data_IF_278620955894
#
_entry.id   IF_278620955894
#
_cell.length_a   1.000
_cell.length_b   1.000
_cell.length_c   1.000
_cell.angle_alpha   90.00
_cell.angle_beta   90.00
_cell.angle_gamma   90.00
#
_symmetry.space_group_name_H-M   'P 1'
#
loop_
_entity.id
_entity.type
_entity.pdbx_description
1 polymer ?
#
# COMPACT_ATOMS: atom_id res chain seq x y z
N UNK A 1 -33.51 -18.07 6.44
CA UNK A 1 -32.21 -16.50 7.00
C UNK A 1 -31.24 -16.76 6.89
N UNK A 2 -31.49 -17.56 8.60
CA UNK A 2 -30.34 -17.68 9.51
C UNK A 2 -29.52 -18.89 8.37
N UNK A 3 -29.52 -19.50 7.93
CA UNK A 3 -28.56 -20.48 7.03
C UNK A 3 -27.89 -20.13 5.89
N UNK A 4 -28.69 -19.09 5.14
CA UNK A 4 -27.90 -17.88 4.30
C UNK A 4 -26.82 -17.13 4.70
N UNK A 5 -27.69 -16.82 5.87
CA UNK A 5 -26.18 -15.89 6.68
C UNK A 5 -25.26 -16.40 6.97
N UNK A 6 -25.23 -17.34 7.25
CA UNK A 6 -23.70 -18.49 8.04
C UNK A 6 -23.14 -19.42 6.96
N UNK A 7 -23.36 -19.50 5.82
CA UNK A 7 -23.03 -19.58 4.42
C UNK A 7 -22.31 -18.61 3.76
N UNK A 8 -23.10 -17.38 3.87
CA UNK A 8 -22.10 -16.07 3.09
C UNK A 8 -21.55 -15.30 3.87
N UNK A 9 -21.61 -15.75 5.74
CA UNK A 9 -20.16 -15.28 6.30
C UNK A 9 -18.64 -16.49 6.46
N UNK A 10 -19.17 -17.87 5.79
CA UNK A 10 -17.90 -18.77 5.64
C UNK A 10 -17.34 -18.36 4.44
N UNK A 11 -17.93 -18.11 3.11
CA UNK A 11 -17.49 -17.97 2.00
C UNK A 11 -16.67 -16.55 2.29
N UNK A 12 -17.24 -15.72 3.13
CA UNK A 12 -16.18 -14.04 3.02
C UNK A 12 -14.88 -14.25 4.00
N UNK A 13 -15.26 -15.29 4.38
CA UNK A 13 -13.57 -15.98 5.50
C UNK A 13 -13.04 -16.75 4.24
N UNK A 14 -13.48 -17.50 3.25
CA UNK A 14 -12.56 -17.88 2.23
C UNK A 14 -11.74 -16.58 1.61
N UNK A 15 -13.05 -16.16 1.00
CA UNK A 15 -12.32 -14.57 0.29
C UNK A 15 -11.34 -14.11 1.22
N UNK A 16 -11.61 -13.56 2.23
CA UNK A 16 -10.69 -13.08 3.07
C UNK A 16 -9.04 -13.63 3.51
N UNK A 17 -9.17 -15.00 3.44
CA UNK A 17 -7.87 -15.68 3.65
C UNK A 17 -7.01 -15.80 2.52
N UNK A 18 -7.79 -15.47 1.10
CA UNK A 18 -7.33 -14.75 0.29
C UNK A 18 -6.50 -14.04 -0.25
N UNK A 19 -6.36 -12.63 0.92
CA UNK A 19 -5.84 -11.55 0.79
C UNK A 19 -5.26 -11.20 0.91
N UNK A 20 -3.71 -10.56 0.30
CA UNK A 20 -2.91 -10.24 0.00
C UNK A 20 -2.06 -9.23 1.69
N UNK A 21 -1.92 -9.23 2.20
CA UNK A 21 -1.54 -8.24 3.60
C UNK A 21 -0.06 -7.61 2.51
N UNK A 22 0.80 -8.06 2.34
CA UNK A 22 1.85 -7.58 1.51
C UNK A 22 2.43 -8.44 0.69
N UNK A 23 3.79 -8.09 -0.34
CA UNK A 23 4.32 -8.64 -0.66
C UNK A 23 5.51 -10.44 -0.23
N UNK A 24 5.14 -10.95 0.91
CA UNK A 24 5.19 -12.24 1.62
C UNK A 24 3.78 -12.95 1.69
N UNK A 25 3.07 -12.28 2.35
CA UNK A 25 2.65 -12.57 3.47
C UNK A 25 0.83 -12.10 3.09
N UNK A 26 -0.12 -13.29 3.18
CA UNK A 26 -1.51 -13.23 3.12
C UNK A 26 -2.26 -13.29 4.30
N UNK A 27 -3.35 -13.14 4.27
CA UNK A 27 -4.32 -13.21 5.49
C UNK A 27 -4.22 -14.51 6.55
N UNK A 28 -4.39 -15.71 5.55
CA UNK A 28 -4.78 -17.15 5.83
C UNK A 28 -3.02 -17.30 6.81
N UNK A 29 -1.60 -16.73 5.68
CA UNK A 29 -0.20 -17.20 6.23
C UNK A 29 -0.35 -16.21 7.88
N UNK A 30 -0.59 -15.00 7.74
CA UNK A 30 -0.94 -14.31 9.24
C UNK A 30 -1.21 -15.44 10.11
N UNK A 31 -2.86 -15.82 9.82
CA UNK A 31 -3.24 -16.63 10.59
C UNK A 31 -3.11 -17.95 11.11
N UNK A 32 -2.54 -18.60 10.20
CA UNK A 32 -1.54 -19.93 10.41
C UNK A 32 -0.47 -19.33 11.66
N UNK A 33 0.55 -18.47 11.23
CA UNK A 33 1.17 -18.18 12.49
C UNK A 33 0.83 -17.72 13.99
N UNK A 34 -0.49 -17.07 14.25
CA UNK A 34 -1.14 -16.60 15.38
C UNK A 34 -2.39 -16.88 15.41
N UNK A 35 -2.60 -18.20 16.51
CA UNK A 35 -3.66 -18.47 16.87
C UNK A 35 -4.81 -17.09 17.39
N UNK A 36 -4.22 -16.13 17.83
CA UNK A 36 -5.08 -15.29 18.77
C UNK A 36 -5.16 -14.30 17.69
N UNK A 37 -4.25 -13.60 16.05
CA UNK A 37 -5.09 -13.62 14.64
C UNK A 37 -6.06 -14.45 14.58
N UNK A 38 -6.03 -15.70 14.16
CA UNK A 38 -6.92 -16.41 13.59
C UNK A 38 -8.37 -16.37 14.30
N UNK A 39 -8.31 -16.25 15.75
CA UNK A 39 -9.37 -16.17 16.24
C UNK A 39 -10.24 -14.74 15.82
N UNK A 40 -9.78 -13.52 16.46
CA UNK A 40 -10.01 -12.00 16.00
C UNK A 40 -10.39 -12.18 14.82
N UNK A 41 -9.32 -12.74 13.63
CA UNK A 41 -9.80 -12.48 12.52
C UNK A 41 -11.51 -12.96 11.69
N UNK A 42 -11.35 -13.84 12.57
CA UNK A 42 -12.42 -15.22 12.54
C UNK A 42 -13.86 -14.16 13.47
N UNK A 43 -13.45 -13.97 14.50
CA UNK A 43 -14.20 -13.23 15.25
C UNK A 43 -15.06 -11.70 14.53
N UNK A 44 -13.90 -10.75 13.22
CA UNK A 44 -14.65 -10.34 13.15
C UNK A 44 -16.00 -10.44 11.80
N UNK A 45 -15.33 -11.53 11.37
CA UNK A 45 -15.77 -11.97 9.72
C UNK A 45 -17.05 -12.64 10.08
N UNK A 46 -17.28 -13.21 11.35
CA UNK A 46 -18.19 -13.51 12.15
C UNK A 46 -19.18 -12.81 12.42
N UNK A 47 -18.96 -11.63 13.08
CA UNK A 47 -19.11 -10.62 13.02
C UNK A 47 -20.26 -9.25 11.82
N UNK A 48 -19.33 -9.91 10.44
CA UNK A 48 -19.82 -9.16 9.47
C UNK A 48 -21.26 -8.77 9.38
N UNK A 49 -21.39 -7.36 8.78
CA UNK A 49 -22.71 -7.01 8.44
C UNK A 49 -23.74 -7.52 7.35
N UNK A 50 -24.85 -7.48 6.98
CA UNK A 50 -25.64 -8.21 6.42
C UNK A 50 -25.77 -6.65 5.64
N UNK A 51 -25.43 -6.54 4.40
CA UNK A 51 -25.71 -5.25 3.57
C UNK A 51 -27.19 -5.27 2.93
N UNK A 52 -27.06 -6.44 2.28
CA UNK A 52 -28.63 -6.80 1.27
C UNK A 52 -28.82 -7.97 1.56
N UNK A 53 -30.22 -7.98 1.30
CA UNK A 53 -31.14 -9.51 1.82
C UNK A 53 -32.01 -9.59 0.46
N UNK A 54 -31.75 -10.08 -0.27
CA UNK A 54 -33.08 -9.97 -1.28
C UNK A 54 -33.76 -11.62 -1.72
N UNK A 55 -35.37 -11.93 -1.38
CA UNK A 55 -35.77 -12.70 -1.87
C UNK A 55 -36.34 -13.18 -3.39
N UNK A 56 -35.72 -14.35 -3.67
CA UNK A 56 -35.65 -15.03 -4.94
C UNK A 56 -37.06 -15.56 -5.70
N UNK A 57 -37.81 -16.06 -4.49
CA UNK A 57 -38.89 -16.38 -5.05
C UNK A 57 -38.63 -17.86 -4.63
N UNK A 58 -39.91 -18.70 -4.48
CA UNK A 58 -39.88 -20.05 -3.94
C UNK A 58 -38.74 -20.45 -3.28
N UNK A 59 -38.99 -19.62 -2.13
CA UNK A 59 -38.26 -20.07 -0.75
C UNK A 59 -36.86 -19.82 -0.72
N UNK A 60 -36.14 -19.30 -1.95
CA UNK A 60 -34.59 -18.86 -2.14
C UNK A 60 -34.10 -17.19 -1.53
N UNK A 61 -33.21 -16.87 -1.19
CA UNK A 61 -32.64 -16.01 -0.17
C UNK A 61 -31.03 -15.62 -0.92
N UNK A 62 -31.37 -14.60 -1.33
CA UNK A 62 -29.87 -14.06 -1.10
C UNK A 62 -29.27 -13.45 0.30
N UNK A 63 -28.56 -13.36 0.55
CA UNK A 63 -27.76 -12.18 1.79
C UNK A 63 -26.33 -12.16 1.14
N UNK A 64 -26.23 -10.81 1.06
CA UNK A 64 -24.73 -9.92 0.71
C UNK A 64 -24.47 -9.68 2.51
N UNK A 65 -23.28 -10.18 2.51
CA UNK A 65 -22.42 -9.77 3.87
C UNK A 65 -21.03 -9.08 3.52
N UNK A 66 -20.64 -7.98 4.40
CA UNK A 66 -19.40 -6.90 3.55
C UNK A 66 -18.67 -6.46 4.99
N UNK A 67 -17.34 -6.35 4.72
CA UNK A 67 -16.72 -5.96 6.01
C UNK A 67 -15.56 -4.82 5.49
N UNK A 68 -16.02 -3.57 5.92
CA UNK A 68 -14.46 -2.76 5.57
C UNK A 68 -13.23 -3.59 5.66
N UNK A 69 -12.36 -3.62 4.80
CA UNK A 69 -11.01 -4.02 4.38
C UNK A 69 -10.24 -2.84 6.02
N UNK A 70 -10.59 -1.87 5.84
CA UNK A 70 -10.17 -0.97 6.65
C UNK A 70 -10.75 -0.97 8.51
N UNK A 71 -10.38 0.06 9.04
CA UNK A 71 -10.93 -0.32 10.97
C UNK A 71 -10.19 -1.31 11.38
N UNK A 72 -11.23 -2.00 11.80
CA UNK A 72 -10.82 -3.08 12.55
C UNK A 72 -10.09 -4.43 12.04
N UNK A 73 -10.38 -4.43 11.04
CA UNK A 73 -9.93 -5.55 10.14
C UNK A 73 -8.02 -5.31 10.09
N UNK A 74 -8.34 -4.13 9.24
CA UNK A 74 -7.08 -3.73 8.87
C UNK A 74 -5.88 -3.16 10.39
N UNK A 75 -6.99 -3.38 11.11
CA UNK A 75 -5.96 -3.31 12.50
C UNK A 75 -5.37 -4.40 13.04
N UNK A 76 -6.05 -6.01 12.40
CA UNK A 76 -5.58 -7.05 12.86
C UNK A 76 -4.69 -7.44 12.03
N UNK A 77 -4.71 -7.25 10.71
CA UNK A 77 -3.74 -7.66 9.96
C UNK A 77 -2.85 -7.22 9.19
N UNK A 78 -3.03 -5.60 9.38
CA UNK A 78 -1.94 -4.62 9.31
C UNK A 78 -0.10 -4.83 10.23
N UNK A 79 0.70 -5.50 10.15
CA UNK A 79 1.67 -5.50 10.39
C UNK A 79 2.07 -4.68 11.80
N UNK A 80 2.40 -4.52 13.20
CA UNK A 80 2.72 -3.94 14.08
C UNK A 80 4.26 -3.46 13.58
N UNK A 81 4.65 -4.20 13.20
CA UNK A 81 6.32 -3.61 13.15
C UNK A 81 6.63 -4.24 11.44
N UNK A 82 7.33 -3.13 10.50
CA UNK A 82 7.21 -3.36 9.03
C UNK A 82 8.28 -5.00 9.39
N UNK A 83 8.28 -6.33 8.58
CA UNK A 83 9.35 -6.65 8.45
C UNK A 83 10.17 -6.61 8.00
N UNK A 84 11.13 -6.16 9.13
CA UNK A 84 12.73 -6.09 9.04
C UNK A 84 13.38 -6.79 7.91
N UNK A 85 12.80 -6.28 6.68
CA UNK A 85 14.10 -6.54 5.93
C UNK A 85 15.93 -5.56 6.10
N UNK A 86 15.97 -6.85 6.74
CA UNK A 86 17.65 -6.27 7.14
C UNK A 86 18.14 -5.47 5.59
N UNK A 87 18.27 -3.95 6.27
CA UNK A 87 19.28 -3.54 4.77
C UNK A 87 20.46 -4.33 4.92
N UNK A 88 20.35 -4.80 3.27
CA UNK A 88 21.62 -4.99 2.96
C UNK A 88 22.85 -4.38 3.38
N UNK A 89 23.56 -5.12 4.30
CA UNK A 89 24.52 -4.35 4.77
C UNK A 89 24.98 -3.25 4.77
N UNK A 90 25.00 -2.09 5.55
CA UNK A 90 25.93 -0.60 4.76
C UNK A 90 27.14 -1.48 5.29
N UNK A 91 28.19 -1.69 3.87
CA UNK A 91 29.53 -1.84 3.73
C UNK A 91 29.98 -0.81 4.25
N UNK A 92 30.33 -0.54 5.37
CA UNK A 92 31.33 0.70 6.28
C UNK A 92 32.38 0.52 5.38
N UNK A 93 32.59 1.87 4.64
CA UNK A 93 33.80 2.11 3.65
C UNK A 93 34.46 2.28 4.91
N UNK A 94 35.74 0.89 5.48
CA UNK A 94 36.54 1.09 6.24
C UNK A 94 37.27 2.80 6.26
N UNK A 95 37.09 3.37 7.28
CA UNK A 95 37.55 4.70 7.59
C UNK A 95 38.85 4.51 7.59
N UNK A 96 39.95 4.82 6.32
CA UNK A 96 41.00 4.85 5.80
C UNK A 96 41.42 6.32 5.57
N UNK A 97 41.86 7.48 6.09
CA UNK A 97 42.63 8.50 6.08
C UNK A 97 43.64 8.29 5.78
N UNK A 98 43.85 8.94 4.75
CA UNK A 98 45.22 9.96 4.16
C UNK A 98 45.22 11.10 3.99
N UNK A 99 46.02 12.12 3.96
CA UNK A 99 45.50 13.47 4.35
C UNK A 99 45.01 14.40 3.24
N UNK A 100 44.61 15.48 3.72
CA UNK A 100 44.70 16.65 3.12
C UNK A 100 44.90 17.43 2.24
N UNK A 101 44.53 17.72 1.00
CA UNK A 101 45.05 19.10 0.33
C UNK A 101 43.86 20.10 0.51
N UNK A 102 44.17 21.01 0.55
CA UNK A 102 43.66 22.29 0.89
C UNK A 102 42.70 22.88 -0.04
N UNK A 103 41.99 23.94 0.10
CA UNK A 103 40.53 24.45 0.00
C UNK A 103 40.88 25.03 -1.86
N UNK A 104 39.99 24.89 -2.31
CA UNK A 104 40.03 25.49 -3.80
C UNK A 104 38.83 26.12 -4.09
N UNK A 105 38.48 27.08 -4.76
CA UNK A 105 37.55 28.09 -4.44
C UNK A 105 36.10 27.29 -4.94
N UNK A 106 35.13 28.42 -4.58
CA UNK A 106 33.49 28.17 -4.58
C UNK A 106 33.48 28.25 -6.29
N UNK A 107 33.45 26.87 -6.60
CA UNK A 107 32.28 26.20 -8.12
C UNK A 107 30.86 27.23 -7.76
N UNK A 108 30.32 28.07 -8.45
CA UNK A 108 28.89 28.22 -8.62
C UNK A 108 28.24 26.76 -8.35
N UNK A 109 27.59 26.61 -7.23
CA UNK A 109 26.24 25.29 -7.43
C UNK A 109 25.46 25.41 -8.68
N UNK A 110 25.08 24.15 -9.21
CA UNK A 110 24.03 24.73 -10.19
C UNK A 110 22.77 25.38 -9.66
N UNK A 111 22.67 26.56 -10.33
CA UNK A 111 21.24 26.72 -9.82
C UNK A 111 20.03 25.83 -10.93
N UNK A 112 19.62 24.99 -10.28
CA UNK A 112 19.20 24.52 -11.03
C UNK A 112 17.70 23.97 -10.02
N UNK A 113 17.50 24.89 -9.82
CA UNK A 113 16.00 24.98 -9.04
C UNK A 113 14.93 24.32 -10.05
N UNK A 114 14.73 22.94 -10.06
CA UNK A 114 13.33 22.12 -10.81
C UNK A 114 12.48 22.95 -9.50
N UNK A 115 11.70 23.44 -10.05
CA UNK A 115 10.43 23.48 -9.40
C UNK A 115 10.19 22.98 -7.85
N UNK A 116 10.10 23.31 -7.40
CA UNK A 116 9.73 22.25 -6.12
C UNK A 116 8.20 22.56 -6.38
N UNK A 117 7.54 21.98 -7.38
CA UNK A 117 5.83 21.43 -7.38
C UNK A 117 5.66 20.98 -6.16
N UNK A 118 4.36 21.46 -5.36
CA UNK A 118 4.05 20.35 -4.47
C UNK A 118 3.12 19.85 -4.83
N UNK A 119 2.99 18.23 -4.86
CA UNK A 119 1.91 17.50 -5.20
C UNK A 119 0.60 17.32 -3.70
N UNK A 120 0.00 17.45 -4.55
CA UNK A 120 -1.17 17.08 -3.14
C UNK A 120 -1.47 14.93 -2.98
N UNK A 121 -0.75 14.48 -3.31
CA UNK A 121 -1.40 12.82 -3.82
C UNK A 121 -0.30 12.76 -4.47
N UNK A 122 -0.39 10.89 -5.41
CA UNK A 122 0.18 10.28 -5.67
C UNK A 122 -0.44 9.06 -6.63
N UNK A 123 -0.40 9.09 -7.89
CA UNK A 123 -1.09 8.35 -8.67
C UNK A 123 0.02 7.56 -9.43
N UNK A 124 -0.13 5.99 -9.59
CA UNK A 124 0.69 5.26 -9.77
C UNK A 124 0.00 4.50 -10.76
N UNK A 125 0.28 4.67 -12.44
CA UNK A 125 -0.13 3.54 -13.37
C UNK A 125 1.06 2.18 -13.56
N UNK A 126 -0.48 1.43 -12.81
CA UNK A 126 0.54 0.07 -12.90
C UNK A 126 -0.19 -1.18 -13.98
N UNK A 127 -1.09 -0.62 -14.90
CA UNK A 127 -1.54 -1.50 -15.53
C UNK A 127 -0.68 -2.19 -16.85
N UNK A 128 -0.84 -3.47 -17.19
CA UNK A 128 -0.33 -4.01 -17.97
C UNK A 128 0.81 -4.73 -17.11
N UNK A 129 0.89 -4.84 -16.10
CA UNK A 129 2.23 -5.05 -15.22
C UNK A 129 1.41 -6.81 -14.23
N UNK A 130 0.10 -6.65 -14.06
CA UNK A 130 -0.63 -7.83 -12.99
C UNK A 130 -0.04 -7.27 -11.68
N UNK A 131 0.21 -6.50 -11.51
CA UNK A 131 0.08 -6.22 -10.29
C UNK A 131 -1.14 -6.81 -9.50
N UNK A 132 -1.09 -7.36 -8.12
CA UNK A 132 -2.35 -7.39 -7.16
C UNK A 132 -2.49 -6.29 -6.24
N UNK A 133 -3.76 -6.30 -5.85
CA UNK A 133 -4.12 -5.33 -4.85
C UNK A 133 -3.48 -5.86 -3.92
N UNK A 134 -3.11 -5.41 -2.87
CA UNK A 134 -2.64 -5.64 -1.25
C UNK A 134 -3.03 -4.54 -0.15
N UNK A 135 -3.48 -5.05 0.81
CA UNK A 135 -3.40 -4.13 2.07
C UNK A 135 -2.16 -2.98 2.06
N UNK A 136 -0.51 -3.63 2.35
CA UNK A 136 0.09 -2.95 2.91
C UNK A 136 0.66 -2.80 1.06
N UNK A 137 0.43 -2.04 0.01
CA UNK A 137 1.47 -2.15 -1.08
C UNK A 137 2.45 -1.33 -0.38
N UNK A 138 3.63 -1.53 -1.44
CA UNK A 138 5.04 -0.71 -1.43
C UNK A 138 5.75 -0.38 -2.80
N UNK A 139 5.85 0.67 -2.98
CA UNK A 139 6.84 1.14 -4.06
C UNK A 139 7.98 1.59 -3.42
N UNK A 140 8.82 0.97 -5.09
CA UNK A 140 10.50 1.31 -4.53
C UNK A 140 11.09 1.17 -5.57
N UNK A 141 11.89 1.62 -5.87
CA UNK A 141 12.86 2.19 -6.80
C UNK A 141 13.64 0.57 -7.98
N UNK A 142 14.15 1.19 -8.76
CA UNK A 142 14.63 0.01 -9.41
C UNK A 142 15.73 -0.27 -8.80
N UNK A 143 16.61 0.72 -8.17
CA UNK A 143 17.64 0.19 -7.32
C UNK A 143 17.07 -0.68 -6.08
N UNK A 144 15.73 -1.11 -5.66
CA UNK A 144 15.28 -1.83 -4.54
C UNK A 144 14.97 -0.58 -2.96
N UNK A 145 15.90 0.82 -3.43
CA UNK A 145 15.21 1.44 -2.28
C UNK A 145 13.31 1.74 -1.84
N UNK A 146 12.76 1.64 -0.85
CA UNK A 146 11.82 1.89 -0.35
C UNK A 146 11.30 3.41 -0.44
N UNK A 147 10.55 3.83 -1.43
CA UNK A 147 10.23 5.19 -1.38
C UNK A 147 9.06 5.03 -0.89
N UNK A 148 7.70 4.43 -0.65
CA UNK A 148 6.51 4.38 -0.22
C UNK A 148 6.53 3.16 0.43
N UNK A 149 5.90 3.02 1.70
CA UNK A 149 5.54 1.53 2.14
C UNK A 149 4.89 2.58 3.89
N UNK A 150 4.75 0.71 4.38
CA UNK A 150 4.45 1.04 6.11
C UNK A 150 5.16 1.81 6.63
N UNK A 151 6.31 2.12 6.48
CA UNK A 151 7.42 2.61 7.29
C UNK A 151 7.03 3.95 7.56
N UNK A 152 6.92 4.89 6.16
CA UNK A 152 6.83 6.03 5.57
C UNK A 152 5.10 6.43 6.29
N UNK A 153 4.06 6.08 6.33
CA UNK A 153 3.18 5.90 7.05
C UNK A 153 2.67 5.74 8.23
N UNK A 154 1.75 7.06 8.52
CA UNK A 154 1.29 7.12 9.52
C UNK A 154 0.39 5.81 9.78
N UNK A 155 0.55 4.98 10.99
CA UNK A 155 -0.36 3.53 11.09
C UNK A 155 -2.30 4.10 11.09
N UNK A 156 -2.12 5.14 11.77
CA UNK A 156 -3.87 5.37 11.61
C UNK A 156 -4.41 6.24 10.62
N UNK A 157 -3.62 6.89 9.82
CA UNK A 157 -4.18 6.98 8.68
C UNK A 157 -4.30 5.63 7.66
N UNK A 158 -3.67 4.73 8.08
CA UNK A 158 -4.08 3.07 7.48
C UNK A 158 -5.01 2.53 7.76
N UNK A 159 -4.98 2.67 9.31
CA UNK A 159 -6.30 2.01 9.49
C UNK A 159 -7.44 2.53 8.92
N UNK A 160 -7.47 3.68 9.09
CA UNK A 160 -8.96 4.88 8.73
C UNK A 160 -9.29 4.57 7.53
N UNK A 161 -8.32 4.75 6.47
CA UNK A 161 -8.34 5.11 5.09
C UNK A 161 -7.38 4.13 4.45
N UNK A 162 -6.91 2.94 4.41
CA UNK A 162 -5.89 2.30 4.16
C UNK A 162 -4.79 2.50 3.16
N UNK A 163 -3.99 2.21 3.06
CA UNK A 163 -2.62 2.49 2.28
C UNK A 163 -2.53 3.26 1.27
N UNK A 164 -3.39 2.32 0.06
CA UNK A 164 -3.62 3.04 -1.09
C UNK A 164 -5.33 2.69 -1.38
N UNK A 165 -5.72 3.43 -2.44
CA UNK A 165 -6.85 3.16 -3.33
C UNK A 165 -6.32 2.37 -4.61
N UNK A 166 -7.10 1.98 -5.12
CA UNK A 166 -7.06 1.15 -6.46
C UNK A 166 -8.06 1.58 -7.38
N UNK A 167 -7.73 1.63 -8.36
CA UNK A 167 -8.35 2.00 -9.61
C UNK A 167 -8.72 1.14 -10.66
N UNK A 168 -9.41 1.60 -11.94
CA UNK A 168 -8.86 0.64 -13.04
C UNK A 168 -8.74 1.53 -14.28
N UNK A 169 -8.89 3.24 -13.87
CA UNK A 169 -8.79 4.32 -14.77
C UNK A 169 -8.06 5.13 -14.69
N UNK A 170 -7.21 5.54 -15.07
CA UNK A 170 -6.09 6.79 -14.82
C UNK A 170 -6.73 7.89 -14.09
N UNK A 171 -7.67 8.24 -15.29
CA UNK A 171 -8.42 9.39 -15.19
C UNK A 171 -9.06 9.72 -13.65
N UNK A 172 -10.08 8.13 -13.29
CA UNK A 172 -10.81 8.18 -12.11
C UNK A 172 -9.56 8.32 -10.80
N UNK A 173 -8.69 7.82 -10.95
CA UNK A 173 -7.45 7.89 -10.11
C UNK A 173 -6.57 9.44 -9.57
N UNK A 174 -6.75 10.39 -11.40
CA UNK A 174 -6.55 11.15 -10.60
C UNK A 174 -7.59 12.33 -10.02
N UNK A 175 -8.67 12.36 -10.70
CA UNK A 175 -10.04 12.69 -10.21
C UNK A 175 -10.40 12.54 -8.85
N UNK A 176 -9.67 11.24 -7.51
CA UNK A 176 -10.32 10.85 -6.84
C UNK A 176 -10.18 11.91 -5.46
N UNK A 177 -10.69 12.13 -4.48
CA UNK A 177 -11.00 12.52 -3.55
C UNK A 177 -9.26 12.52 -2.20
N UNK A 178 -8.62 10.97 -2.69
CA UNK A 178 -7.21 11.04 -1.99
C UNK A 178 -6.19 11.28 -2.23
N UNK A 179 -6.48 11.91 -3.72
CA UNK A 179 -5.58 12.63 -4.00
C UNK A 179 -5.36 13.97 -4.59
N UNK A 180 -6.15 14.91 -4.22
CA UNK A 180 -6.92 16.06 -4.05
C UNK A 180 -6.59 16.76 -5.73
N UNK A 181 -6.54 18.13 -5.98
CA UNK A 181 -6.88 18.61 -7.22
C UNK A 181 -5.36 18.50 -7.98
N UNK A 182 -4.07 17.87 -7.10
CA UNK A 182 -2.82 17.90 -7.73
C UNK A 182 -2.01 16.95 -7.63
N UNK A 183 -2.24 15.78 -8.01
CA UNK A 183 -1.16 14.32 -8.02
C UNK A 183 -0.28 14.58 -8.76
N UNK A 184 0.77 13.62 -8.68
CA UNK A 184 1.55 13.72 -9.08
C UNK A 184 1.54 11.97 -9.98
N UNK A 185 1.46 12.28 -11.17
CA UNK A 185 1.10 10.80 -11.72
C UNK A 185 2.66 10.12 -12.09
N UNK A 186 2.55 9.07 -12.13
CA UNK A 186 4.07 8.31 -11.85
C UNK A 186 3.62 7.18 -13.02
N UNK A 187 4.80 6.23 -13.64
CA UNK A 187 4.51 5.14 -14.41
C UNK A 187 5.22 3.42 -13.70
N UNK A 188 4.63 2.71 -13.36
CA UNK A 188 5.18 2.01 -13.10
C UNK A 188 5.79 1.05 -13.84
N UNK A 189 7.54 0.47 -14.02
CA UNK A 189 8.31 0.07 -14.71
C UNK A 189 7.78 -1.06 -14.60
N UNK A 190 7.76 -2.02 -13.62
CA UNK A 190 7.09 -3.36 -13.08
C UNK A 190 6.70 -4.02 -11.78
N UNK A 191 6.12 -4.49 -11.99
CA UNK A 191 5.64 -5.72 -10.56
C UNK A 191 6.77 -6.21 -10.00
N UNK A 192 6.96 -6.06 -8.31
CA UNK A 192 8.07 -6.99 -7.78
C UNK A 192 6.95 -7.88 -6.50
N UNK A 193 8.27 -8.59 -5.73
CA UNK A 193 7.44 -9.40 -4.74
C UNK A 193 6.89 -10.30 -5.18
N UNK A 194 6.68 -11.36 -4.08
CA UNK A 194 6.44 -13.15 -4.57
C UNK A 194 5.09 -13.06 -4.76
N UNK A 195 4.34 -11.98 -3.99
CA UNK A 195 2.65 -12.00 -4.41
C UNK A 195 2.46 -10.82 -5.89
N UNK A 196 3.56 -10.42 -6.35
CA UNK A 196 3.31 -9.05 -7.01
C UNK A 196 2.17 -7.75 -6.92
N UNK A 197 2.53 -7.53 -5.49
CA UNK A 197 1.79 -6.69 -5.09
C UNK A 197 2.84 -4.71 -5.37
N UNK A 198 4.12 -5.24 -4.86
CA UNK A 198 5.49 -4.60 -4.88
C UNK A 198 5.17 -3.70 -6.31
N UNK A 199 5.31 -2.56 -6.34
CA UNK A 199 5.29 -1.68 -7.36
C UNK A 199 6.77 -0.91 -7.66
N UNK A 200 7.45 -1.08 -8.94
CA UNK A 200 8.58 -0.15 -8.98
C UNK A 200 8.59 0.61 -9.82
N UNK A 201 9.25 1.61 -9.72
CA UNK A 201 9.09 3.14 -10.28
C UNK A 201 10.66 3.53 -10.54
N UNK A 202 10.55 4.54 -11.89
CA UNK A 202 12.03 4.96 -12.43
C UNK A 202 13.10 5.91 -11.07
N UNK A 203 14.08 5.62 -10.76
CA UNK A 203 14.44 6.37 -9.77
C UNK A 203 14.53 8.17 -9.97
N UNK A 204 14.10 8.27 -10.95
CA UNK A 204 14.14 10.10 -11.49
C UNK A 204 12.63 10.65 -10.62
N UNK A 205 11.68 9.44 -10.98
CA UNK A 205 10.38 9.67 -10.41
C UNK A 205 10.30 9.51 -8.98
N UNK A 206 11.31 8.40 -8.40
CA UNK A 206 11.19 8.78 -7.18
C UNK A 206 11.64 9.84 -6.15
N UNK A 207 12.57 10.44 -7.58
CA UNK A 207 13.00 11.80 -6.68
C UNK A 207 12.66 12.86 -6.77
N UNK A 208 11.32 12.85 -7.47
CA UNK A 208 10.20 13.50 -7.93
C UNK A 208 9.30 13.83 -6.69
N UNK A 209 8.94 12.47 -6.20
CA UNK A 209 8.15 12.17 -4.76
C UNK A 209 9.09 12.90 -3.40
N UNK A 210 10.66 12.10 -3.03
CA UNK A 210 11.60 13.14 -2.50
C UNK A 210 12.08 14.25 -2.37
N UNK A 211 11.56 14.86 -3.50
CA UNK A 211 12.14 16.32 -3.60
C UNK A 211 11.76 17.51 -2.66
N UNK A 212 10.10 17.29 -1.82
CA UNK A 212 10.08 18.68 -1.38
C UNK A 212 9.35 17.95 0.18
N UNK A 213 9.43 18.29 0.99
CA UNK A 213 8.45 18.33 2.53
C UNK A 213 7.35 17.75 2.47
N UNK A 214 6.83 18.85 1.35
CA UNK A 214 5.43 19.02 1.70
C UNK A 214 4.80 17.31 0.49
N UNK A 215 5.86 16.80 0.14
CA UNK A 215 5.48 15.68 -0.82
C UNK A 215 5.98 14.40 0.35
N UNK A 216 6.62 14.62 1.60
CA UNK A 216 6.73 13.65 2.39
C UNK A 216 5.05 13.57 2.96
N UNK A 217 4.44 15.01 3.31
CA UNK A 217 3.25 15.17 4.15
C UNK A 217 1.83 14.35 3.29
N UNK A 218 1.91 14.40 2.37
CA UNK A 218 0.53 13.53 1.40
C UNK A 218 1.09 11.60 1.31
N UNK A 219 2.28 11.48 1.39
CA UNK A 219 2.80 10.12 1.51
C UNK A 219 2.28 9.45 2.97
N UNK A 220 2.72 10.16 4.08
CA UNK A 220 2.30 9.80 5.71
C UNK A 220 1.16 9.82 5.44
N UNK A 221 0.06 10.39 5.02
CA UNK A 221 -1.61 10.94 5.45
C UNK A 221 -2.10 9.59 3.83
N UNK A 222 -1.66 8.70 3.66
CA UNK A 222 -1.61 7.57 2.48
C UNK A 222 -1.96 8.18 1.43
N UNK A 223 -2.04 9.86 0.90
CA UNK A 223 -2.75 9.75 -0.05
C UNK A 223 -2.17 9.49 -1.21
N UNK A 224 -2.53 8.40 -1.98
CA UNK A 224 -1.82 7.05 -2.89
C UNK A 224 -2.67 6.00 -3.89
N UNK A 225 -3.30 6.56 -4.82
CA UNK A 225 -3.84 5.81 -5.88
C UNK A 225 -2.96 5.03 -6.90
N UNK A 226 -3.20 3.63 -6.49
CA UNK A 226 -2.63 2.89 -7.76
C UNK A 226 -3.72 2.24 -8.68
N UNK A 227 -3.42 2.14 -9.91
CA UNK A 227 -4.01 1.82 -11.24
C UNK A 227 -3.48 0.53 -11.67
N UNK A 228 -4.39 -0.25 -11.64
CA UNK A 228 -4.33 -1.87 -11.86
C UNK A 228 -4.87 -2.06 -12.86
N UNK A 229 -5.22 -3.27 -13.34
CA UNK A 229 -6.14 -4.06 -14.91
C UNK A 229 -7.57 -4.76 -13.73
#
# INVERSE_FOLDING_TARGET
MTAATVLARQELLAIARGVTIDSLTTVQAAMVQSSVTEARVSGVIRGAQVVDVRDLGGGAVEVTVAIPATGEFAELVVPTVPPRTTPPAAVTPTATTPPAPTPAPPRPAPAGGTPSVAYTGLVVDARGLGVKPAMVPKVVTEGGQEVYGFSVVDRNWVIQQGMAGYAKDLRAAQAHDRVSDRPLTIKAVRATGANSTDIVIATADAELMLSSGTNLGFLEKARVMLVVD
#
